data_IF_953186081217
#
_entry.id   IF_953186081217
#
_cell.length_a   1.000
_cell.length_b   1.000
_cell.length_c   1.000
_cell.angle_alpha   90.00
_cell.angle_beta   90.00
_cell.angle_gamma   90.00
#
_symmetry.space_group_name_H-M   'P 1'
#
loop_
_entity.id
_entity.type
_entity.pdbx_description
1 polymer ?
#
# COMPACT_ATOMS: atom_id res chain seq x y z
N UNK A 1 -25.69 -11.54 7.14
CA UNK A 1 -24.38 -12.53 7.45
C UNK A 1 -23.38 -12.87 5.77
N UNK A 2 -24.31 -12.89 5.17
CA UNK A 2 -23.85 -13.43 3.64
C UNK A 2 -23.37 -11.94 3.04
N UNK A 3 -23.30 -10.62 3.34
CA UNK A 3 -23.31 -9.69 2.40
C UNK A 3 -21.57 -9.10 2.38
N UNK A 4 -21.14 -9.06 3.78
CA UNK A 4 -19.61 -9.04 3.94
C UNK A 4 -18.66 -9.94 3.08
N UNK A 5 -19.09 -11.27 3.13
CA UNK A 5 -18.03 -12.28 2.14
C UNK A 5 -18.42 -11.62 0.99
N UNK A 6 -19.40 -11.53 0.18
CA UNK A 6 -19.51 -11.24 -1.34
C UNK A 6 -18.77 -9.87 -1.49
N UNK A 7 -18.36 -9.03 -0.79
CA UNK A 7 -17.94 -7.32 -0.70
C UNK A 7 -16.73 -8.01 -0.62
N UNK A 8 -16.00 -8.32 0.12
CA UNK A 8 -14.50 -8.77 0.47
C UNK A 8 -13.70 -9.46 -0.88
N UNK A 9 -14.89 -10.40 -1.04
CA UNK A 9 -14.50 -11.54 -2.32
C UNK A 9 -14.27 -10.10 -3.26
N UNK A 10 -15.43 -9.25 -4.27
CA UNK A 10 -15.10 -8.61 -5.14
C UNK A 10 -13.92 -7.49 -5.30
N UNK A 11 -13.94 -7.12 -3.84
CA UNK A 11 -12.87 -6.50 -3.60
C UNK A 11 -11.18 -7.16 -3.52
N UNK A 12 -11.35 -8.37 -2.71
CA UNK A 12 -9.83 -9.16 -3.63
C UNK A 12 -9.80 -9.13 -4.52
N UNK A 13 -10.72 -9.56 -5.52
CA UNK A 13 -10.91 -9.65 -7.10
C UNK A 13 -9.84 -8.33 -7.61
N UNK A 14 -10.70 -7.05 -7.21
CA UNK A 14 -10.54 -6.10 -8.26
C UNK A 14 -9.11 -5.59 -7.49
N UNK A 15 -8.45 -6.42 -6.11
CA UNK A 15 -7.26 -5.73 -5.69
C UNK A 15 -5.74 -6.97 -6.53
N UNK A 16 -6.53 -8.03 -6.85
CA UNK A 16 -5.86 -9.30 -7.73
C UNK A 16 -5.57 -8.29 -9.24
N UNK A 17 -6.22 -7.72 -9.89
CA UNK A 17 -6.62 -7.45 -11.28
C UNK A 17 -5.85 -5.89 -11.22
N UNK A 18 -6.08 -5.54 -10.25
CA UNK A 18 -4.87 -4.01 -10.23
C UNK A 18 -3.54 -4.46 -10.12
N UNK A 19 -3.04 -5.34 -9.18
CA UNK A 19 -1.84 -5.50 -9.24
C UNK A 19 -1.52 -6.51 -10.33
N UNK A 20 -2.40 -7.33 -10.99
CA UNK A 20 -2.05 -7.93 -12.38
C UNK A 20 -1.88 -7.08 -13.54
N UNK A 21 -2.76 -6.23 -13.36
CA UNK A 21 -2.36 -4.97 -14.61
C UNK A 21 -0.98 -4.30 -14.60
N UNK A 22 -0.73 -4.16 -13.31
CA UNK A 22 0.92 -3.63 -12.69
C UNK A 22 2.03 -4.49 -13.50
N UNK A 23 1.56 -5.93 -13.24
CA UNK A 23 2.81 -6.87 -13.71
C UNK A 23 2.65 -7.05 -15.42
N UNK A 24 1.17 -6.63 -15.80
CA UNK A 24 1.50 -6.57 -17.29
C UNK A 24 2.18 -5.52 -18.27
N UNK A 25 2.58 -4.08 -17.43
CA UNK A 25 2.81 -2.60 -17.70
C UNK A 25 3.83 -2.69 -17.08
N UNK A 26 4.35 -3.06 -15.83
CA UNK A 26 5.58 -2.77 -15.10
C UNK A 26 6.58 -3.76 -15.29
N UNK A 27 7.83 -3.54 -15.80
CA UNK A 27 8.69 -4.09 -16.17
C UNK A 27 9.70 -4.90 -15.69
N UNK A 28 9.81 -6.30 -14.97
CA UNK A 28 10.26 -5.74 -13.76
C UNK A 28 12.12 -5.62 -13.40
N UNK A 29 12.69 -5.64 -14.66
CA UNK A 29 13.87 -5.45 -14.50
C UNK A 29 14.15 -3.41 -14.78
N UNK A 30 13.26 -2.77 -14.94
CA UNK A 30 12.95 -1.46 -15.32
C UNK A 30 12.67 -0.90 -13.97
N UNK A 31 11.51 -1.13 -13.31
CA UNK A 31 10.93 -0.54 -12.11
C UNK A 31 10.46 -1.62 -11.40
N UNK A 32 11.99 -2.29 -10.69
CA UNK A 32 12.03 -3.67 -9.71
C UNK A 32 10.97 -3.37 -8.33
N UNK A 33 11.34 -2.42 -7.93
CA UNK A 33 10.66 -1.92 -6.47
C UNK A 33 9.16 -1.70 -6.73
N UNK A 34 8.50 -1.02 -7.67
CA UNK A 34 7.19 -0.76 -8.16
C UNK A 34 6.59 -2.27 -8.36
N UNK A 35 7.39 -3.13 -9.41
CA UNK A 35 6.96 -4.51 -9.45
C UNK A 35 6.85 -5.27 -8.48
N UNK A 36 8.04 -5.04 -7.58
CA UNK A 36 7.90 -5.85 -5.91
C UNK A 36 6.43 -5.39 -5.05
N UNK A 37 6.19 -3.79 -5.48
CA UNK A 37 4.97 -3.51 -4.74
C UNK A 37 3.92 -4.05 -5.13
N UNK A 38 3.37 -4.40 -6.61
CA UNK A 38 2.22 -5.47 -7.37
C UNK A 38 2.72 -6.59 -6.70
N UNK A 39 3.73 -7.43 -6.25
CA UNK A 39 3.57 -8.89 -6.42
C UNK A 39 3.05 -8.43 -4.30
N UNK A 40 3.13 -7.87 -3.64
CA UNK A 40 3.03 -8.17 -2.51
C UNK A 40 1.14 -7.60 -1.82
N UNK A 41 0.84 -6.88 -3.35
CA UNK A 41 -0.12 -6.41 -3.01
C UNK A 41 -1.25 -7.84 -3.86
N UNK A 42 -0.74 -8.44 -4.79
CA UNK A 42 -1.50 -9.18 -5.35
C UNK A 42 -1.46 -10.64 -4.64
N UNK A 43 -0.38 -10.78 -4.07
CA UNK A 43 -0.35 -12.28 -2.84
C UNK A 43 -1.21 -11.75 -1.56
N UNK A 44 -1.67 -10.25 -1.10
CA UNK A 44 -2.43 -9.72 -0.41
C UNK A 44 -4.03 -10.29 -1.04
N UNK A 45 -4.10 -10.09 -2.02
CA UNK A 45 -5.71 -10.12 -2.64
C UNK A 45 -5.40 -11.63 -3.03
N UNK A 46 -4.94 -12.57 -3.06
CA UNK A 46 -5.16 -13.63 -3.52
C UNK A 46 -5.32 -14.71 -2.06
N UNK A 47 -4.42 -14.21 -1.13
CA UNK A 47 -4.81 -14.59 0.20
C UNK A 47 -5.77 -14.43 0.67
N UNK A 48 -6.73 -13.05 0.67
CA UNK A 48 -8.08 -12.45 0.97
C UNK A 48 -9.40 -13.30 -0.13
N UNK A 49 -9.06 -13.51 -1.06
CA UNK A 49 -9.79 -14.39 -1.94
C UNK A 49 -10.05 -15.02 -1.51
N UNK A 50 -8.64 -16.45 -1.51
CA UNK A 50 -8.71 -17.65 -0.68
C UNK A 50 -9.70 -18.10 0.48
N UNK A 51 -9.28 -17.12 1.65
CA UNK A 51 -9.66 -16.50 3.16
C UNK A 51 -11.54 -16.51 2.50
N UNK A 52 -11.73 -15.11 2.05
CA UNK A 52 -13.14 -15.24 1.78
C UNK A 52 -13.90 -16.11 1.15
N UNK A 53 -13.23 -17.11 0.05
CA UNK A 53 -14.40 -18.13 -0.35
C UNK A 53 -13.90 -19.49 -0.13
N UNK A 54 -13.18 -20.05 1.01
CA UNK A 54 -13.30 -21.38 1.83
C UNK A 54 -13.23 -21.30 3.45
N UNK A 55 -13.07 -20.24 4.33
CA UNK A 55 -12.94 -20.14 5.44
C UNK A 55 -11.93 -20.30 5.58
N UNK A 56 -10.77 -20.74 5.42
CA UNK A 56 -9.51 -21.33 5.71
C UNK A 56 -9.02 -20.22 6.48
N UNK A 57 -8.59 -20.83 8.05
CA UNK A 57 -8.39 -20.12 8.98
C UNK A 57 -6.51 -20.00 9.12
N UNK A 58 -5.94 -20.42 7.71
CA UNK A 58 -5.05 -20.30 7.66
C UNK A 58 -4.49 -19.27 6.39
N UNK A 59 -5.13 -19.12 5.74
CA UNK A 59 -5.37 -18.08 5.00
C UNK A 59 -6.05 -16.98 5.61
N UNK A 60 -6.70 -16.63 6.36
CA UNK A 60 -7.13 -15.69 7.45
C UNK A 60 -5.96 -15.04 7.86
N UNK A 61 -4.98 -15.73 8.15
CA UNK A 61 -3.89 -15.39 9.73
C UNK A 61 -2.98 -14.98 9.04
N UNK A 62 -2.58 -15.77 7.60
CA UNK A 62 -1.65 -15.10 6.45
C UNK A 62 -2.61 -13.71 5.77
N UNK A 63 -3.76 -13.43 5.59
CA UNK A 63 -4.15 -12.01 4.86
C UNK A 63 -4.02 -10.99 6.04
N UNK A 64 -4.34 -11.08 7.59
CA UNK A 64 -3.81 -10.74 8.70
C UNK A 64 -2.58 -10.02 9.05
N UNK A 65 -2.15 -11.10 8.09
CA UNK A 65 -0.24 -10.99 8.17
C UNK A 65 0.11 -9.54 7.15
N UNK A 66 -0.44 -10.14 5.63
CA UNK A 66 -0.19 -9.52 4.47
C UNK A 66 -0.83 -8.24 4.98
N UNK A 67 -1.85 -7.76 5.98
CA UNK A 67 -2.61 -6.65 5.60
C UNK A 67 -1.53 -5.77 6.24
N UNK A 68 -0.73 -6.14 7.30
CA UNK A 68 -0.03 -5.06 8.19
C UNK A 68 0.84 -4.47 6.89
N UNK A 69 1.84 -5.99 6.10
CA UNK A 69 2.54 -5.38 5.06
C UNK A 69 1.92 -4.55 3.96
N UNK A 70 1.02 -4.39 3.45
CA UNK A 70 0.01 -3.53 2.73
C UNK A 70 -0.14 -2.29 3.19
N UNK A 71 -0.40 -2.24 4.20
CA UNK A 71 -0.19 -0.89 4.70
C UNK A 71 1.68 -0.08 4.72
N UNK A 72 2.02 -0.37 4.73
CA UNK A 72 3.51 0.01 5.17
C UNK A 72 4.61 -0.15 4.11
N UNK A 73 4.74 -1.31 3.33
CA UNK A 73 5.54 -1.40 2.19
C UNK A 73 5.69 -0.97 0.92
N UNK A 74 3.92 -1.39 0.17
CA UNK A 74 4.16 -0.72 -1.35
C UNK A 74 4.18 0.44 -1.14
N UNK A 75 3.69 1.90 -0.85
CA UNK A 75 4.27 3.53 -0.96
C UNK A 75 5.22 3.75 -0.94
N UNK A 76 6.29 2.88 -0.24
CA UNK A 76 7.60 3.45 -0.34
C UNK A 76 8.28 2.57 -0.99
N UNK A 77 8.20 1.57 -1.33
CA UNK A 77 8.71 0.83 -2.47
C UNK A 77 8.30 1.04 -4.10
N UNK A 78 6.96 1.89 -4.05
CA UNK A 78 7.02 2.59 -5.23
C UNK A 78 7.78 3.95 -5.32
N UNK A 79 8.05 4.73 -4.39
CA UNK A 79 8.72 5.86 -4.47
C UNK A 79 9.83 6.29 -4.80
N UNK A 80 10.62 4.83 -4.16
CA UNK A 80 11.71 4.32 -4.29
C UNK A 80 12.34 4.18 -5.81
N UNK A 81 11.43 3.77 -6.68
CA UNK A 81 11.37 3.37 -8.00
C UNK A 81 10.99 4.97 -8.71
N UNK A 82 10.46 5.26 -8.58
CA UNK A 82 9.71 6.75 -9.04
C UNK A 82 10.91 7.83 -8.94
N UNK A 83 11.83 7.81 -7.40
CA UNK A 83 13.07 8.89 -7.15
C UNK A 83 13.99 8.36 -8.01
N UNK A 84 14.44 7.37 -7.63
CA UNK A 84 15.74 6.44 -8.72
C UNK A 84 15.26 6.85 -10.43
N UNK A 85 14.28 7.16 -10.87
CA UNK A 85 13.88 7.79 -11.90
C UNK A 85 14.20 8.79 -12.43
N UNK A 86 13.54 9.81 -11.33
CA UNK A 86 13.63 11.53 -11.28
C UNK A 86 15.03 11.90 -11.63
N UNK A 87 15.19 13.22 -12.04
CA UNK A 87 16.72 13.98 -11.94
C UNK A 87 16.85 14.77 -11.11
N UNK A 88 16.43 14.35 -9.80
CA UNK A 88 16.44 15.42 -8.56
C UNK A 88 16.86 15.14 -7.66
N UNK A 89 18.45 14.95 -7.91
CA UNK A 89 19.35 13.80 -6.72
C UNK A 89 19.71 14.16 -5.49
N UNK A 90 19.37 15.44 -5.12
CA UNK A 90 19.43 15.91 -3.58
C UNK A 90 18.22 15.80 -2.73
N UNK A 91 17.31 15.70 -3.15
CA UNK A 91 15.51 15.02 -2.55
C UNK A 91 15.45 14.03 -2.50
N UNK A 92 16.10 13.06 -3.49
CA UNK A 92 15.95 11.56 -3.39
C UNK A 92 16.68 11.12 -2.16
N UNK A 93 17.39 12.16 -1.49
CA UNK A 93 19.07 11.26 -0.29
C UNK A 93 18.01 11.44 0.99
N UNK A 94 17.04 12.79 1.06
CA UNK A 94 16.25 12.45 1.89
C UNK A 94 14.66 11.96 2.50
N UNK A 95 14.38 11.13 1.51
CA UNK A 95 13.79 10.21 1.41
C UNK A 95 13.83 8.63 1.50
N UNK A 96 14.99 8.20 0.85
CA UNK A 96 16.02 7.22 1.11
C UNK A 96 16.13 6.90 2.92
N UNK A 97 16.30 7.88 3.71
CA UNK A 97 15.94 8.15 5.09
C UNK A 97 14.49 7.60 5.86
N UNK A 98 13.99 7.37 5.11
CA UNK A 98 12.20 6.64 5.41
C UNK A 98 12.51 5.58 5.34
N UNK A 99 13.00 4.83 4.38
CA UNK A 99 13.26 3.23 3.97
C UNK A 99 13.85 2.51 4.90
N UNK A 100 14.89 3.29 5.98
CA UNK A 100 15.45 2.58 6.90
C UNK A 100 14.48 2.65 7.93
N UNK A 101 13.94 3.00 8.55
CA UNK A 101 12.43 3.15 9.72
C UNK A 101 11.37 2.13 9.45
N UNK A 102 11.68 1.98 7.78
CA UNK A 102 10.17 1.19 7.04
C UNK A 102 11.01 -0.21 7.32
N UNK A 103 12.15 -0.32 6.94
CA UNK A 103 12.71 -1.84 6.63
C UNK A 103 12.97 -2.21 8.64
N UNK A 104 12.94 -1.56 9.04
CA UNK A 104 13.31 -1.61 10.62
C UNK A 104 12.16 -2.45 11.04
N UNK A 105 11.12 -1.49 10.92
CA UNK A 105 9.49 -1.85 11.17
C UNK A 105 9.23 -2.88 10.75
N UNK A 106 9.09 -3.26 9.43
CA UNK A 106 8.79 -4.34 8.95
C UNK A 106 9.32 -5.77 9.29
N UNK A 107 10.89 -5.16 9.72
CA UNK A 107 11.33 -7.01 10.32
C UNK A 107 11.33 -6.61 11.24
N UNK A 108 11.00 -5.74 12.60
CA UNK A 108 10.23 -5.90 14.04
C UNK A 108 8.77 -6.53 13.81
N UNK A 109 7.77 -6.25 12.71
CA UNK A 109 6.45 -7.08 12.76
C UNK A 109 6.47 -8.44 12.09
N UNK A 110 7.95 -8.47 11.17
CA UNK A 110 8.01 -9.88 10.94
C UNK A 110 8.80 -10.60 11.65
N UNK A 111 9.64 -10.06 12.89
CA UNK A 111 10.30 -10.75 13.83
C UNK A 111 9.98 -10.90 15.73
N UNK A 112 8.93 -10.18 15.64
CA UNK A 112 7.99 -10.41 16.96
C UNK A 112 6.59 -10.88 17.08
N UNK A 113 6.37 -11.56 16.00
CA UNK A 113 5.42 -12.61 15.83
C UNK A 113 4.10 -12.70 17.14
N UNK A 114 3.39 -11.42 16.88
CA UNK A 114 1.57 -11.18 17.45
C UNK A 114 1.81 -11.30 19.15
N UNK A 115 3.15 -11.32 19.40
CA UNK A 115 3.55 -11.22 21.02
C UNK A 115 4.37 -10.08 21.63
N UNK A 116 4.20 -9.21 20.92
CA UNK A 116 4.76 -8.11 22.06
C UNK A 116 2.98 -6.94 22.15
N UNK A 117 2.82 -7.02 23.66
CA UNK A 117 1.70 -6.12 23.74
C UNK A 117 2.63 -5.18 23.73
N UNK A 118 2.62 -4.20 22.88
CA UNK A 118 2.84 -2.79 22.77
C UNK A 118 1.81 -2.11 22.82
N UNK A 119 1.33 -1.44 23.54
CA UNK A 119 -0.49 -0.89 23.54
C UNK A 119 -0.05 0.39 22.47
N UNK A 120 -1.66 0.88 22.19
CA UNK A 120 -1.61 1.82 21.04
C UNK A 120 -1.19 2.94 21.40
N UNK A 121 -0.65 3.53 20.34
CA UNK A 121 0.57 4.61 21.24
C UNK A 121 2.17 4.33 21.08
N UNK A 122 2.67 3.09 20.55
CA UNK A 122 4.06 2.86 20.80
C UNK A 122 4.54 3.38 19.43
N UNK A 123 5.94 3.55 20.42
CA UNK A 123 7.14 4.53 18.95
C UNK A 123 7.25 3.46 17.72
N UNK A 124 6.82 2.89 17.64
CA UNK A 124 6.75 2.39 16.46
C UNK A 124 5.37 2.07 15.48
N UNK A 125 4.58 2.22 16.25
CA UNK A 125 2.96 2.99 15.38
C UNK A 125 3.43 4.39 15.02
N UNK A 126 3.60 5.16 15.97
CA UNK A 126 4.38 6.67 15.67
C UNK A 126 5.06 6.67 14.29
N UNK A 127 6.37 5.89 14.31
CA UNK A 127 7.09 5.85 13.37
C UNK A 127 6.19 5.08 11.63
N UNK A 128 5.92 4.40 12.21
CA UNK A 128 4.70 3.81 10.81
C UNK A 128 4.22 5.00 10.65
N UNK A 129 3.51 5.81 11.00
CA UNK A 129 2.65 6.77 10.93
C UNK A 129 3.07 8.06 9.93
N UNK A 130 4.36 8.50 10.77
CA UNK A 130 4.83 9.35 10.04
C UNK A 130 6.16 9.00 8.76
N UNK A 131 6.23 8.02 8.86
CA UNK A 131 6.79 7.50 7.56
C UNK A 131 5.65 6.90 6.21
N UNK A 132 4.87 6.90 6.47
CA UNK A 132 3.50 6.89 5.38
C UNK A 132 3.67 8.32 5.19
N UNK A 133 3.04 9.51 6.38
CA UNK A 133 3.18 10.97 5.70
C UNK A 133 4.40 11.30 4.92
N UNK A 134 5.77 10.53 5.65
CA UNK A 134 6.75 11.43 4.65
C UNK A 134 6.34 11.21 2.95
N UNK A 135 6.15 9.75 3.10
CA UNK A 135 6.22 9.49 1.29
C UNK A 135 4.97 10.04 0.69
N UNK A 136 3.91 10.48 1.43
CA UNK A 136 2.57 11.03 0.59
C UNK A 136 3.03 12.47 0.70
N UNK A 137 3.88 12.85 1.71
CA UNK A 137 4.36 14.82 1.06
C UNK A 137 5.56 14.87 -0.05
N UNK A 138 6.37 13.60 0.19
CA UNK A 138 7.32 13.22 -0.95
C UNK A 138 6.62 13.13 -2.52
N UNK A 139 5.74 12.31 -2.45
CA UNK A 139 4.79 11.66 -4.13
C UNK A 139 4.14 13.38 -4.69
N UNK A 140 3.59 14.17 -3.52
CA UNK A 140 3.16 15.50 -3.66
C UNK A 140 4.18 16.33 -4.31
N UNK A 141 5.02 16.35 -3.38
CA UNK A 141 6.14 17.32 -4.14
C UNK A 141 6.25 16.91 -5.44
N UNK A 142 6.95 15.26 -5.60
CA UNK A 142 7.24 14.91 -6.97
C UNK A 142 6.13 15.20 -7.79
N UNK A 143 5.01 14.72 -7.65
CA UNK A 143 3.48 15.64 -8.34
C UNK A 143 3.78 16.97 -8.77
N UNK A 144 4.17 18.14 -7.81
CA UNK A 144 3.83 19.17 -8.43
C UNK A 144 5.32 19.74 -9.61
N UNK A 145 6.54 18.94 -9.49
CA UNK A 145 7.18 19.28 -9.77
C UNK A 145 7.23 18.40 -11.53
N UNK A 146 7.02 17.83 -11.60
CA UNK A 146 6.91 16.99 -12.85
C UNK A 146 5.03 16.90 -13.52
N UNK A 147 4.46 17.71 -12.83
CA UNK A 147 3.37 18.13 -13.29
C UNK A 147 2.44 17.22 -13.69
N UNK A 148 2.45 16.27 -12.83
CA UNK A 148 1.79 14.68 -13.22
C UNK A 148 0.25 14.29 -12.11
N UNK A 149 -0.72 14.58 -12.67
CA UNK A 149 -1.92 13.96 -11.51
C UNK A 149 -1.99 12.26 -11.22
N UNK A 150 -1.16 11.96 -12.21
CA UNK A 150 -1.61 10.21 -11.70
C UNK A 150 -0.62 10.07 -10.44
N UNK A 151 0.38 11.13 -10.16
CA UNK A 151 1.47 10.90 -8.69
C UNK A 151 0.54 11.37 -7.71
N UNK A 152 -0.09 12.43 -7.84
CA UNK A 152 -0.62 13.32 -7.27
C UNK A 152 -2.15 12.43 -6.96
N UNK A 153 -2.47 11.67 -7.47
CA UNK A 153 -3.70 10.52 -7.39
C UNK A 153 -3.06 9.50 -6.34
N UNK A 154 -2.34 9.19 -6.59
CA UNK A 154 -1.70 7.97 -5.87
C UNK A 154 -0.83 8.33 -4.54
N UNK A 155 -0.84 9.71 -4.08
CA UNK A 155 -0.82 10.27 -2.86
C UNK A 155 -1.98 10.59 -2.02
N UNK A 156 -3.15 11.19 -2.59
CA UNK A 156 -4.54 11.10 -2.75
C UNK A 156 -4.87 9.69 -1.78
N UNK A 157 -4.65 8.30 -3.14
CA UNK A 157 -5.67 7.64 -2.58
C UNK A 157 -4.45 6.82 -1.76
N UNK A 158 -3.33 6.65 -1.62
CA UNK A 158 -2.91 6.32 0.19
C UNK A 158 -2.82 7.38 1.32
N UNK A 159 -2.97 8.39 1.05
CA UNK A 159 -3.76 9.00 2.09
C UNK A 159 -5.12 8.49 2.57
N UNK A 160 -5.99 8.18 1.45
CA UNK A 160 -7.05 7.48 1.94
C UNK A 160 -7.27 5.94 1.97
N UNK A 161 -6.35 5.06 1.52
CA UNK A 161 -5.97 3.82 2.15
C UNK A 161 -5.77 4.34 4.08
N UNK A 162 -4.88 5.04 4.81
CA UNK A 162 -4.47 5.03 5.38
C UNK A 162 -5.35 5.88 6.66
N UNK A 163 -5.94 6.96 6.40
CA UNK A 163 -6.47 7.76 7.13
C UNK A 163 -8.06 7.89 6.92
N UNK A 164 -8.42 7.73 5.53
CA UNK A 164 -9.48 8.02 4.82
C UNK A 164 -10.06 6.56 5.62
N UNK A 165 -9.98 5.61 5.33
CA UNK A 165 -10.75 4.33 5.68
C UNK A 165 -10.77 4.50 7.56
N UNK A 166 -9.76 5.02 8.20
CA UNK A 166 -10.33 5.01 9.57
C UNK A 166 -11.17 6.10 9.66
N UNK A 167 -11.23 7.08 8.89
CA UNK A 167 -12.70 8.72 8.93
C UNK A 167 -13.95 8.06 8.68
N UNK A 168 -14.15 7.17 7.45
CA UNK A 168 -15.23 6.36 6.68
C UNK A 168 -15.76 5.47 7.99
N UNK A 169 -15.09 4.79 8.80
CA UNK A 169 -15.04 4.00 9.52
C UNK A 169 -15.97 4.61 10.76
N UNK A 170 -15.45 5.76 11.05
CA UNK A 170 -15.50 5.99 12.47
C UNK A 170 -17.17 7.69 11.88
N UNK A 171 -17.43 7.58 10.76
CA UNK A 171 -17.83 9.48 10.97
C UNK A 171 -18.82 8.71 9.93
N UNK A 172 -19.28 7.84 8.99
CA UNK A 172 -19.72 7.19 8.05
C UNK A 172 -20.71 6.08 8.38
N UNK A 173 -19.83 5.18 7.99
CA UNK A 173 -20.59 4.06 8.46
C UNK A 173 -20.00 2.82 8.92
N UNK A 174 -19.99 2.04 9.93
CA UNK A 174 -19.64 0.69 10.41
C UNK A 174 -18.81 -0.01 9.20
N UNK A 175 -18.13 -0.93 8.88
CA UNK A 175 -17.53 -1.46 8.06
C UNK A 175 -17.52 -0.70 6.55
N UNK A 176 -17.22 0.51 6.45
CA UNK A 176 -16.63 1.00 5.25
C UNK A 176 -15.27 1.38 5.11
N UNK A 177 -14.70 0.95 6.12
CA UNK A 177 -12.86 0.94 6.03
C UNK A 177 -12.58 0.09 5.18
N UNK A 178 -12.58 -1.35 5.09
CA UNK A 178 -12.32 -2.35 4.52
C UNK A 178 -12.51 -2.34 3.04
N UNK A 179 -14.03 -1.20 2.15
CA UNK A 179 -13.79 -1.25 0.99
C UNK A 179 -12.80 0.38 0.75
N UNK A 180 -13.08 0.81 2.11
CA UNK A 180 -12.32 2.50 1.14
C UNK A 180 -10.44 1.92 0.90
N UNK A 181 -9.99 1.28 2.02
CA UNK A 181 -8.72 0.74 1.79
C UNK A 181 -8.49 -0.07 0.74
N UNK A 182 -9.13 -1.26 0.50
CA UNK A 182 -9.30 -1.72 -0.96
C UNK A 182 -9.39 -1.11 -2.29
N UNK A 183 -10.39 -0.23 -2.36
CA UNK A 183 -10.01 0.68 -3.34
C UNK A 183 -9.43 1.89 -3.37
N UNK A 184 -9.04 2.42 -2.71
CA UNK A 184 -7.57 2.83 -2.22
C UNK A 184 -6.38 2.90 -2.80
N UNK A 185 -6.11 1.16 -2.33
CA UNK A 185 -5.30 0.00 -2.57
C UNK A 185 -4.67 0.14 -4.53
N UNK A 186 -6.45 -0.92 -4.93
CA UNK A 186 -6.27 -0.89 -6.14
C UNK A 186 -6.02 0.29 -7.11
N UNK A 187 -6.53 1.36 -6.76
CA UNK A 187 -6.36 2.50 -7.62
C UNK A 187 -5.41 2.90 -7.45
N UNK A 188 -4.35 2.74 -6.21
CA UNK A 188 -2.80 3.26 -6.08
C UNK A 188 -1.98 2.15 -7.05
N UNK A 189 -2.49 1.37 -7.10
CA UNK A 189 -2.06 0.22 -8.43
C UNK A 189 -1.74 0.48 -9.52
N UNK A 190 -3.21 0.40 -9.65
CA UNK A 190 -3.33 1.02 -11.30
C UNK A 190 -2.67 2.78 -11.88
N UNK A 191 -2.58 3.30 -11.01
CA UNK A 191 -2.03 4.97 -11.29
C UNK A 191 -0.37 4.58 -10.64
N UNK A 192 -0.06 3.80 -10.26
CA UNK A 192 1.88 3.24 -10.11
C UNK A 192 2.01 2.98 -11.40
N UNK A 193 1.53 2.36 -12.32
CA UNK A 193 1.80 1.24 -13.61
C UNK A 193 1.61 2.14 -14.03
N UNK A 194 0.37 3.18 -14.40
CA UNK A 194 0.43 4.37 -15.34
C UNK A 194 1.68 5.63 -15.43
N UNK A 195 1.94 5.92 -13.84
CA UNK A 195 2.72 6.65 -13.81
C UNK A 195 4.49 5.98 -13.84
N UNK A 196 4.84 5.06 -13.91
CA UNK A 196 5.96 4.11 -14.15
C UNK A 196 6.10 3.96 -15.16
N UNK A 197 5.16 4.14 -16.65
CA UNK A 197 5.12 3.31 -17.79
C UNK A 197 5.13 4.80 -18.71
N UNK A 198 4.85 6.14 -18.19
CA UNK A 198 5.31 6.94 -18.65
C UNK A 198 4.01 7.42 -19.44
N UNK A 199 2.78 6.92 -19.41
CA UNK A 199 1.37 7.66 -20.10
C UNK A 199 1.19 8.52 -19.33
N UNK A 200 1.53 9.63 -19.64
CA UNK A 200 0.94 10.89 -19.45
C UNK A 200 -0.76 11.49 -19.35
#
# INVERSE_FOLDING_TARGET
MSDNSAVSTVLNVLLCGATGFGFYKIGPSEHPYAFTACVFGFCHGLFGLVSSLTGDENAKKVTDTTTSIMEILPLPLVNVDLYLAAESNNIALGHGLFIVPLAVSVILSLFKGESGDEGEGSALDTLKTLTILGNITSLLYLSINESSWNLAGMAFLAFMAKFGAKFFEEQISEGSGEPVTYLSWSGFYVLTALATTGEK
#
